data_IF_408905990907
#
_entry.id   IF_408905990907
#
_cell.length_a   1.000
_cell.length_b   1.000
_cell.length_c   1.000
_cell.angle_alpha   90.00
_cell.angle_beta   90.00
_cell.angle_gamma   90.00
#
_symmetry.space_group_name_H-M   'P 1'
#
loop_
_entity.id
_entity.type
_entity.pdbx_description
1 polymer ?
#
# COMPACT_ATOMS: atom_id res chain seq x y z
N UNK A 1 -30.93 -4.31 -5.20
CA UNK A 1 -30.06 -3.53 -4.56
C UNK A 1 -29.23 -2.67 -5.11
N UNK A 2 -29.53 -1.37 -5.13
CA UNK A 2 -28.84 -0.45 -5.65
C UNK A 2 -27.73 0.12 -5.43
N UNK A 3 -27.30 -0.55 -5.23
CA UNK A 3 -25.37 0.11 -5.11
C UNK A 3 -25.51 1.89 -5.70
N UNK A 4 -25.78 2.64 -5.01
CA UNK A 4 -24.78 3.83 -5.10
C UNK A 4 -23.76 4.55 -4.93
N UNK A 5 -23.51 3.78 -6.40
CA UNK A 5 -22.09 4.50 -6.29
C UNK A 5 -22.00 6.34 -7.08
N UNK A 6 -22.36 6.77 -5.85
CA UNK A 6 -21.58 8.21 -6.11
C UNK A 6 -20.45 8.15 -6.10
N UNK A 7 -20.11 8.73 -7.67
CA UNK A 7 -18.63 8.43 -7.96
C UNK A 7 -18.75 10.56 -7.59
N UNK A 8 -18.10 10.87 -7.10
CA UNK A 8 -17.43 12.25 -6.92
C UNK A 8 -16.71 12.13 -8.12
N UNK A 9 -17.40 13.00 -9.45
CA UNK A 9 -16.90 13.61 -10.73
C UNK A 9 -15.64 14.17 -10.64
N UNK A 10 -15.27 14.74 -9.39
CA UNK A 10 -14.15 15.55 -9.52
C UNK A 10 -12.71 15.20 -9.04
N UNK A 11 -13.06 13.85 -8.57
CA UNK A 11 -11.91 13.30 -7.69
C UNK A 11 -11.36 11.63 -8.46
N UNK A 12 -11.48 11.43 -10.21
CA UNK A 12 -11.09 10.68 -10.23
C UNK A 12 -9.88 10.30 -10.92
N UNK A 13 -8.94 9.92 -9.76
CA UNK A 13 -7.54 9.47 -10.04
C UNK A 13 -6.99 8.51 -10.60
N UNK A 14 -8.30 8.03 -11.61
CA UNK A 14 -7.96 6.63 -12.29
C UNK A 14 -7.32 5.82 -10.91
N UNK A 15 -6.46 4.44 -11.16
CA UNK A 15 -6.09 3.43 -10.47
C UNK A 15 -5.45 4.27 -9.36
N UNK A 16 -5.18 5.28 -8.81
CA UNK A 16 -4.19 5.65 -7.43
C UNK A 16 -5.49 6.57 -7.01
N UNK A 17 -5.64 6.00 -5.56
CA UNK A 17 -5.98 6.15 -4.43
C UNK A 17 -6.59 7.54 -4.09
N UNK A 18 -5.42 8.47 -4.42
CA UNK A 18 -5.46 9.79 -3.67
C UNK A 18 -4.06 10.34 -4.76
N UNK A 19 -4.06 11.94 -4.64
CA UNK A 19 -3.18 12.27 -5.37
C UNK A 19 -2.08 11.95 -4.46
N UNK A 20 -1.59 11.52 -3.65
CA UNK A 20 -0.47 10.86 -3.03
C UNK A 20 -0.48 9.83 -1.76
N UNK A 21 -0.30 8.76 -1.59
CA UNK A 21 -0.90 8.20 -0.47
C UNK A 21 0.09 8.95 0.85
N UNK A 22 0.05 8.42 1.91
CA UNK A 22 0.55 8.60 3.01
C UNK A 22 2.20 8.18 2.93
N UNK A 23 2.63 8.67 3.51
CA UNK A 23 4.49 8.04 3.68
C UNK A 23 4.57 7.34 4.98
N UNK A 24 3.87 8.33 6.22
CA UNK A 24 4.00 7.81 7.98
C UNK A 24 3.23 7.91 8.17
N UNK A 25 2.46 7.65 9.41
CA UNK A 25 1.69 7.94 10.43
C UNK A 25 2.19 9.04 11.25
N UNK A 26 1.16 10.09 12.03
CA UNK A 26 1.74 11.35 12.83
C UNK A 26 1.21 10.72 13.96
N UNK A 27 2.11 11.37 14.62
CA UNK A 27 1.78 10.83 16.50
C UNK A 27 1.67 9.46 17.17
N UNK A 28 2.85 8.85 16.12
CA UNK A 28 2.94 7.08 16.17
C UNK A 28 3.47 6.93 17.87
N UNK A 29 2.44 5.56 18.13
CA UNK A 29 2.59 5.27 19.28
C UNK A 29 3.90 4.13 19.12
N UNK A 30 4.53 3.45 19.93
CA UNK A 30 5.30 2.29 20.13
C UNK A 30 5.38 1.60 19.07
N UNK A 31 4.05 1.06 18.96
CA UNK A 31 3.87 -0.37 17.74
C UNK A 31 4.06 0.12 16.34
N UNK A 32 3.19 1.30 16.26
CA UNK A 32 3.40 1.98 14.81
C UNK A 32 4.94 2.33 14.51
N UNK A 33 5.63 2.86 15.75
CA UNK A 33 7.04 3.21 15.46
C UNK A 33 7.91 1.91 15.20
N UNK A 34 7.69 1.16 15.78
CA UNK A 34 8.36 -0.51 15.77
C UNK A 34 7.85 -0.86 13.91
N UNK A 35 6.84 -0.72 13.85
CA UNK A 35 6.22 -1.72 12.80
C UNK A 35 7.06 -0.58 11.02
N UNK A 36 6.95 0.50 11.75
CA UNK A 36 7.72 1.40 10.11
C UNK A 36 9.47 1.11 10.17
N UNK A 37 9.99 1.23 11.45
CA UNK A 37 11.19 0.90 11.31
C UNK A 37 11.61 -0.79 11.13
N UNK A 38 10.61 -1.35 11.26
CA UNK A 38 10.73 -2.67 10.95
C UNK A 38 10.44 -2.92 9.24
N UNK A 39 9.50 -2.10 8.98
CA UNK A 39 9.05 -2.11 7.27
C UNK A 39 10.40 -1.39 6.06
N UNK A 40 11.33 -0.44 7.02
CA UNK A 40 11.92 0.39 6.37
C UNK A 40 13.14 -0.16 6.40
N UNK A 41 13.40 -1.55 7.15
CA UNK A 41 14.69 -2.20 7.40
C UNK A 41 14.81 -3.72 6.52
N UNK A 42 13.36 -3.86 5.94
CA UNK A 42 12.99 -5.08 5.31
C UNK A 42 14.65 -5.48 4.30
N UNK A 43 14.94 -4.49 3.62
CA UNK A 43 16.14 -4.49 2.45
C UNK A 43 17.24 -5.34 3.54
N UNK A 44 17.76 -4.77 4.24
CA UNK A 44 19.05 -5.25 5.21
C UNK A 44 18.63 -6.54 5.97
N UNK A 45 17.37 -6.59 6.13
CA UNK A 45 17.61 -7.80 6.68
C UNK A 45 16.89 -9.34 6.29
N UNK A 46 16.56 -8.62 4.95
CA UNK A 46 16.44 -9.70 3.76
C UNK A 46 18.17 -10.09 3.18
N UNK A 47 18.73 -9.04 3.31
CA UNK A 47 20.24 -9.50 2.91
C UNK A 47 21.22 -9.77 4.46
N UNK A 48 20.96 -9.76 5.15
CA UNK A 48 21.28 -10.34 6.64
C UNK A 48 20.86 -11.78 6.95
N UNK A 49 19.58 -12.15 5.86
CA UNK A 49 18.97 -13.36 6.28
C UNK A 49 18.14 -13.43 8.09
N UNK A 50 17.81 -12.18 8.12
CA UNK A 50 17.25 -11.99 10.15
C UNK A 50 15.88 -11.57 10.14
N UNK A 51 15.03 -11.73 8.79
CA UNK A 51 13.88 -10.97 8.49
C UNK A 51 13.00 -11.85 9.57
N UNK A 52 12.54 -12.89 9.13
CA UNK A 52 12.09 -14.22 10.07
C UNK A 52 12.22 -14.05 11.47
N UNK A 53 13.39 -13.97 12.21
CA UNK A 53 13.92 -13.67 13.57
C UNK A 53 13.83 -12.73 14.01
N UNK A 54 13.81 -11.17 13.83
CA UNK A 54 13.05 -10.23 14.28
C UNK A 54 11.60 -10.48 14.12
N UNK A 55 10.75 -10.79 13.34
CA UNK A 55 9.20 -11.03 13.38
C UNK A 55 8.78 -12.03 14.47
N UNK A 56 9.71 -13.10 14.35
CA UNK A 56 9.35 -13.77 15.64
C UNK A 56 9.38 -13.71 16.95
N UNK A 57 10.32 -12.63 17.12
CA UNK A 57 10.72 -12.15 18.01
C UNK A 57 9.13 -11.30 18.96
N UNK A 58 8.64 -10.47 18.06
CA UNK A 58 7.66 -9.37 18.27
C UNK A 58 6.74 -9.93 18.89
N UNK A 59 5.51 -10.17 19.99
CA UNK A 59 4.77 -10.45 20.56
C UNK A 59 3.37 -10.73 20.04
N UNK A 60 2.71 -11.63 20.42
CA UNK A 60 1.11 -12.14 19.72
C UNK A 60 0.41 -11.17 19.94
N UNK A 61 0.68 -9.74 20.71
CA UNK A 61 -0.14 -9.16 20.89
C UNK A 61 -0.01 -8.17 20.51
N UNK A 62 1.29 -7.66 19.35
CA UNK A 62 2.19 -6.63 18.35
C UNK A 62 0.92 -6.18 17.57
N UNK A 63 0.54 -5.01 17.71
CA UNK A 63 -0.49 -4.13 17.08
C UNK A 63 -1.75 -4.79 17.21
N UNK A 64 -2.23 -4.87 18.46
CA UNK A 64 -3.53 -4.84 19.25
C UNK A 64 -3.90 -3.96 19.36
N UNK A 65 -4.46 -2.65 18.31
CA UNK A 65 -4.81 -1.50 18.36
C UNK A 65 -6.45 -1.89 17.61
N UNK A 66 -7.32 -0.84 18.26
CA UNK A 66 -8.46 0.01 18.05
C UNK A 66 -8.03 0.53 16.74
N UNK A 67 -8.55 -0.80 15.12
CA UNK A 67 -8.82 0.36 13.88
C UNK A 67 -9.43 1.18 14.02
N UNK A 68 -10.55 1.26 13.87
CA UNK A 68 -11.75 2.08 13.67
C UNK A 68 -11.20 3.66 14.05
N UNK A 69 -9.89 3.83 14.60
CA UNK A 69 -9.41 5.46 15.02
C UNK A 69 -8.32 5.70 13.62
N UNK A 70 -8.42 4.76 12.58
CA UNK A 70 -7.14 5.08 11.65
C UNK A 70 -8.17 5.45 10.74
N UNK A 71 -7.86 7.00 10.01
CA UNK A 71 -8.39 7.19 8.49
C UNK A 71 -8.27 5.82 7.37
N UNK A 72 -8.89 5.85 6.16
CA UNK A 72 -8.48 5.09 5.07
C UNK A 72 -7.21 5.15 4.73
N UNK A 73 -6.60 6.59 4.21
CA UNK A 73 -5.45 6.36 3.98
C UNK A 73 -4.31 5.94 4.89
N UNK A 74 -4.35 5.99 6.61
CA UNK A 74 -3.70 5.38 7.28
C UNK A 74 -3.61 4.03 7.28
N UNK A 75 -4.98 3.07 7.39
CA UNK A 75 -4.95 1.76 6.91
C UNK A 75 -4.38 1.48 6.01
N UNK A 76 -4.24 1.84 4.95
CA UNK A 76 -3.79 1.54 3.86
C UNK A 76 -2.34 2.01 3.73
N UNK A 77 -1.79 2.78 4.37
CA UNK A 77 -0.12 3.04 4.81
C UNK A 77 0.57 1.79 5.27
N UNK A 78 -0.95 1.25 6.61
CA UNK A 78 -0.30 0.12 7.64
C UNK A 78 -0.05 -1.26 6.57
N UNK A 79 -1.87 -1.37 5.86
CA UNK A 79 -1.69 -2.32 4.75
C UNK A 79 -0.65 -2.48 3.91
N UNK A 80 -0.10 -1.43 3.82
CA UNK A 80 1.86 -1.57 3.02
C UNK A 80 2.85 -2.43 3.89
N UNK A 81 2.78 -1.72 4.98
CA UNK A 81 3.88 -2.30 6.00
C UNK A 81 3.46 -3.55 5.76
N UNK A 82 2.40 -3.83 6.52
CA UNK A 82 2.18 -5.44 7.12
C UNK A 82 2.04 -6.38 5.79
N UNK A 83 2.07 -5.76 4.55
CA UNK A 83 2.01 -6.74 3.38
C UNK A 83 3.53 -7.27 2.97
N UNK A 84 3.84 -5.44 3.16
CA UNK A 84 5.80 -6.51 2.63
C UNK A 84 6.18 -7.18 3.78
N UNK A 85 5.89 -6.62 5.13
CA UNK A 85 6.43 -7.99 5.81
C UNK A 85 6.32 -9.18 6.17
N UNK A 86 4.91 -9.60 5.51
CA UNK A 86 4.35 -10.94 5.37
C UNK A 86 5.20 -11.36 4.05
N UNK A 87 5.25 -10.69 3.10
CA UNK A 87 5.99 -11.45 2.36
C UNK A 87 7.50 -11.80 1.98
N UNK A 88 8.14 -10.62 3.27
CA UNK A 88 9.61 -10.74 3.18
C UNK A 88 9.30 -12.17 4.20
N UNK A 89 8.44 -12.14 5.13
CA UNK A 89 8.52 -13.08 6.14
C UNK A 89 8.56 -14.97 5.22
N UNK A 90 7.71 -14.86 4.29
CA UNK A 90 7.54 -16.10 3.55
C UNK A 90 8.59 -16.17 3.06
N UNK A 91 8.96 -15.30 2.15
CA UNK A 91 10.06 -15.66 1.29
C UNK A 91 11.81 -14.80 1.27
N UNK A 92 11.57 -14.73 2.16
CA UNK A 92 13.07 -14.22 2.84
C UNK A 92 14.04 -15.21 3.04
N UNK A 93 13.72 -16.39 2.69
CA UNK A 93 14.80 -17.62 3.16
C UNK A 93 14.80 -18.58 1.97
N UNK A 94 15.76 -19.35 2.04
CA UNK A 94 15.39 -20.59 0.98
C UNK A 94 14.09 -21.53 0.69
N UNK A 95 13.86 -21.82 1.75
CA UNK A 95 12.49 -22.19 2.14
C UNK A 95 11.44 -21.79 2.38
N UNK A 96 10.62 -21.44 1.64
CA UNK A 96 9.55 -20.63 2.13
C UNK A 96 8.61 -21.06 3.29
N UNK A 97 8.44 -20.13 3.92
CA UNK A 97 7.33 -20.34 5.50
C UNK A 97 6.12 -20.49 4.74
N UNK A 98 5.62 -22.00 5.17
CA UNK A 98 3.90 -22.17 5.24
C UNK A 98 3.10 -21.27 6.35
N UNK A 99 3.50 -20.70 6.98
CA UNK A 99 2.43 -20.52 8.07
C UNK A 99 3.56 -19.01 8.52
N UNK A 100 2.51 -18.04 8.68
CA UNK A 100 2.78 -16.53 8.75
C UNK A 100 2.44 -16.50 10.57
N UNK A 101 3.84 -15.85 11.14
CA UNK A 101 3.71 -15.56 12.31
C UNK A 101 2.65 -14.90 12.70
N UNK A 102 1.86 -15.08 13.90
CA UNK A 102 0.44 -14.80 14.25
C UNK A 102 0.24 -12.83 14.78
N UNK A 103 2.03 -12.36 15.12
CA UNK A 103 1.63 -11.06 15.49
C UNK A 103 2.16 -10.08 13.87
N UNK A 104 1.84 -10.77 12.87
CA UNK A 104 1.53 -10.14 11.48
C UNK A 104 0.39 -10.72 10.98
N UNK A 105 -0.06 -11.90 10.84
CA UNK A 105 -1.30 -11.91 10.32
C UNK A 105 -2.44 -11.78 10.88
N UNK A 106 -2.70 -11.54 12.32
CA UNK A 106 -3.57 -10.98 12.97
C UNK A 106 -3.72 -9.36 12.37
N UNK A 107 -3.14 -8.60 12.82
CA UNK A 107 -3.35 -7.08 12.44
C UNK A 107 -3.72 -6.96 10.80
N UNK A 108 -2.68 -7.76 9.96
CA UNK A 108 -3.14 -7.43 8.74
C UNK A 108 -4.44 -7.71 8.51
N UNK A 109 -4.61 -9.14 8.37
CA UNK A 109 -6.41 -9.26 8.14
C UNK A 109 -7.36 -8.60 8.37
N UNK A 110 -7.04 -8.13 10.14
CA UNK A 110 -8.28 -7.16 10.64
C UNK A 110 -8.15 -5.91 9.58
N UNK A 111 -7.16 -5.07 9.00
CA UNK A 111 -6.69 -4.13 8.79
C UNK A 111 -7.27 -4.68 6.73
N UNK A 112 -6.69 -5.13 5.83
CA UNK A 112 -7.10 -6.02 4.98
C UNK A 112 -8.69 -5.93 5.19
N UNK A 113 -9.29 -6.63 6.14
CA UNK A 113 -11.14 -6.75 6.19
C UNK A 113 -11.81 -5.73 6.16
N UNK A 114 -11.37 -4.33 7.09
CA UNK A 114 -11.22 -3.13 6.94
C UNK A 114 -11.95 -2.50 5.38
N UNK A 115 -10.66 -2.57 4.82
CA UNK A 115 -9.91 -1.92 3.52
C UNK A 115 -10.96 -2.79 2.46
N UNK A 116 -11.88 -3.92 2.78
CA UNK A 116 -12.13 -4.81 1.67
C UNK A 116 -11.38 -5.35 0.92
N UNK A 117 -10.28 -5.63 1.13
CA UNK A 117 -9.28 -6.43 0.30
C UNK A 117 -8.66 -7.80 0.64
N UNK A 118 -8.35 -8.33 0.02
CA UNK A 118 -7.60 -9.82 0.46
C UNK A 118 -6.42 -9.17 1.18
N UNK A 119 -6.24 -10.26 2.26
CA UNK A 119 -4.81 -10.44 3.29
C UNK A 119 -3.73 -10.69 2.03
N UNK A 120 -3.17 -10.07 0.82
CA UNK A 120 -1.87 -10.23 0.20
C UNK A 120 -1.23 -9.21 -0.39
N UNK A 121 0.04 -9.46 -0.95
CA UNK A 121 0.41 -8.09 -1.39
C UNK A 121 -0.20 -8.20 -2.88
N UNK A 122 -0.95 -6.90 -2.96
CA UNK A 122 -1.78 -7.15 -4.10
C UNK A 122 -1.30 -5.53 -5.06
N UNK A 123 -1.20 -5.51 -6.49
CA UNK A 123 -0.98 -4.56 -7.00
C UNK A 123 -1.01 -3.00 -6.52
N UNK A 124 -1.99 -3.01 -6.15
CA UNK A 124 -2.30 -1.95 -4.90
C UNK A 124 -1.45 -1.61 -4.15
N UNK A 125 -1.09 -2.69 -2.82
CA UNK A 125 -0.47 -2.62 -2.16
C UNK A 125 1.10 -2.14 -2.58
N UNK A 126 1.51 -3.04 -3.65
CA UNK A 126 2.93 -2.74 -3.94
C UNK A 126 3.38 -1.41 -4.86
N UNK A 127 2.46 -1.27 -5.40
CA UNK A 127 2.81 0.49 -6.73
C UNK A 127 1.44 1.12 -5.77
N UNK A 128 0.58 1.21 -5.88
CA UNK A 128 -0.08 2.53 -6.14
C UNK A 128 -0.43 3.22 -4.47
N UNK A 129 -0.36 2.52 -3.75
CA UNK A 129 -0.65 2.73 -2.14
C UNK A 129 1.55 2.86 -1.42
N UNK A 130 1.67 2.60 -2.55
CA UNK A 130 3.62 2.56 -1.82
C UNK A 130 4.93 3.37 -2.42
N UNK A 131 4.41 5.08 -2.78
CA UNK A 131 5.01 6.12 -3.34
C UNK A 131 4.85 7.62 -2.43
N UNK A 132 6.04 8.28 -2.68
CA UNK A 132 5.79 9.76 -2.72
C UNK A 132 6.56 10.64 -3.87
N UNK A 133 5.68 11.78 -3.92
CA UNK A 133 6.57 12.79 -4.18
C UNK A 133 7.83 13.14 -3.73
N UNK A 134 8.79 13.41 -4.59
CA UNK A 134 10.14 14.12 -3.73
C UNK A 134 9.67 15.28 -3.44
N UNK A 135 9.16 16.35 -4.43
CA UNK A 135 9.54 17.80 -4.58
C UNK A 135 7.72 17.53 -4.74
N UNK A 136 6.71 18.47 -3.27
CA UNK A 136 5.20 18.14 -3.51
C UNK A 136 4.84 19.55 -4.00
N UNK A 137 5.64 20.29 -4.70
CA UNK A 137 5.05 21.57 -5.69
C UNK A 137 5.00 20.97 -6.92
N UNK A 138 6.20 19.90 -7.41
CA UNK A 138 5.58 19.55 -8.46
C UNK A 138 4.77 17.92 -8.77
N UNK A 139 4.27 18.10 -10.50
CA UNK A 139 3.66 16.49 -10.48
C UNK A 139 4.09 15.20 -10.83
N UNK A 140 3.02 14.45 -10.83
CA UNK A 140 3.48 13.01 -10.43
C UNK A 140 4.54 12.27 -11.78
N UNK A 141 5.50 12.27 -12.29
CA UNK A 141 6.03 11.96 -13.20
C UNK A 141 7.28 11.13 -12.66
N UNK A 142 8.33 10.40 -13.63
CA UNK A 142 9.30 10.10 -13.32
C UNK A 142 10.58 10.58 -12.24
N UNK A 143 10.74 11.61 -12.93
CA UNK A 143 12.04 12.45 -11.75
C UNK A 143 11.54 12.84 -10.55
N UNK A 144 10.47 12.59 -10.18
CA UNK A 144 9.54 13.49 -8.75
C UNK A 144 8.58 11.90 -8.39
N UNK A 145 9.09 10.82 -8.59
CA UNK A 145 8.53 9.83 -7.68
C UNK A 145 9.37 8.89 -7.08
N UNK A 146 9.03 8.56 -5.71
CA UNK A 146 9.43 7.78 -4.93
C UNK A 146 9.15 6.67 -4.52
N UNK A 147 9.76 5.21 -4.06
CA UNK A 147 8.96 4.17 -3.40
C UNK A 147 8.87 4.80 -1.74
N UNK A 148 7.84 4.35 -1.10
CA UNK A 148 8.12 4.17 0.48
C UNK A 148 8.87 3.11 1.23
N UNK A 149 8.31 1.77 0.51
CA UNK A 149 9.40 0.63 1.36
C UNK A 149 9.32 0.06 -0.23
N UNK A 150 10.26 -1.21 0.39
CA UNK A 150 10.98 -2.03 -1.23
C UNK A 150 11.82 -3.32 -0.41
N UNK A 151 11.67 -4.33 -0.83
CA UNK A 151 12.31 -5.63 -0.73
C UNK A 151 13.94 -5.66 -0.77
N UNK A 152 14.26 -5.18 -1.89
CA UNK A 152 15.69 -5.00 -2.24
C UNK A 152 16.80 -4.02 -2.06
N UNK A 153 15.99 -2.71 -2.05
CA UNK A 153 16.62 -1.43 -2.36
C UNK A 153 17.53 -1.44 -3.48
N UNK A 154 17.03 -2.03 -4.89
CA UNK A 154 17.80 -1.99 -6.08
C UNK A 154 17.43 -1.30 -7.16
N UNK A 155 17.90 -0.23 -7.82
CA UNK A 155 16.94 0.77 -9.10
C UNK A 155 16.07 -0.09 -10.31
N UNK A 156 16.12 -1.55 -10.55
CA UNK A 156 15.41 -2.12 -10.57
C UNK A 156 13.90 -2.34 -10.44
N UNK A 157 13.75 -2.27 -8.80
CA UNK A 157 13.02 -2.75 -7.89
C UNK A 157 11.84 -1.12 -7.90
N UNK A 158 12.85 0.08 -7.78
CA UNK A 158 12.16 1.16 -7.85
C UNK A 158 11.95 1.51 -9.39
N UNK A 159 12.57 1.35 -10.04
CA UNK A 159 12.16 1.87 -11.54
C UNK A 159 10.92 0.84 -11.93
N UNK A 160 10.04 -0.05 -11.33
CA UNK A 160 9.49 -1.01 -11.57
C UNK A 160 8.34 -0.52 -11.04
N UNK A 161 8.16 0.50 -10.12
CA UNK A 161 7.37 0.64 -9.12
C UNK A 161 6.51 2.36 -9.30
N UNK A 162 7.51 3.08 -9.69
CA UNK A 162 7.63 4.14 -9.93
C UNK A 162 7.03 4.54 -11.60
N UNK A 163 7.48 3.39 -12.54
CA UNK A 163 6.53 3.39 -13.74
C UNK A 163 5.72 3.06 -14.02
N UNK A 164 5.07 2.07 -13.05
CA UNK A 164 3.90 1.47 -12.62
C UNK A 164 2.66 2.76 -12.38
N UNK A 165 3.18 3.58 -11.34
CA UNK A 165 2.82 4.52 -10.81
C UNK A 165 2.50 5.85 -12.07
N UNK A 166 3.61 6.57 -12.88
CA UNK A 166 3.38 7.10 -13.66
C UNK A 166 2.37 7.01 -14.63
N UNK A 167 2.04 5.52 -15.19
CA UNK A 167 1.62 4.81 -15.92
C UNK A 167 0.43 4.89 -15.45
N UNK A 168 -0.37 5.10 -14.19
CA UNK A 168 -1.61 4.54 -13.72
C UNK A 168 -2.18 6.34 -13.71
N UNK A 169 -1.33 7.31 -13.35
CA UNK A 169 -1.32 8.22 -13.16
C UNK A 169 -2.02 8.91 -14.90
N UNK A 170 -1.08 8.59 -15.68
CA UNK A 170 -1.43 9.14 -16.81
C UNK A 170 -2.62 8.87 -17.84
N UNK A 171 -2.77 7.50 -16.95
CA UNK A 171 -4.09 6.86 -17.60
C UNK A 171 -5.20 7.23 -16.92
N UNK A 172 -5.66 8.24 -16.02
CA UNK A 172 -6.26 9.31 -15.30
C UNK A 172 -7.41 9.66 -16.32
N UNK A 173 -6.98 10.73 -17.13
CA UNK A 173 -7.35 11.10 -18.34
C UNK A 173 -8.30 10.39 -19.62
N UNK A 174 -7.70 9.56 -19.45
CA UNK A 174 -8.64 8.39 -20.33
C UNK A 174 -9.95 7.72 -19.89
N UNK A 175 -9.44 7.18 -18.04
CA UNK A 175 -10.30 6.66 -17.63
C UNK A 175 -11.71 7.83 -17.37
N UNK A 176 -11.36 8.85 -16.91
CA UNK A 176 -12.46 9.92 -16.81
C UNK A 176 -13.10 10.14 -18.04
N UNK A 177 -12.68 10.22 -19.24
CA UNK A 177 -13.39 10.61 -20.39
C UNK A 177 -14.84 9.32 -20.33
N UNK A 178 -13.62 7.85 -20.37
CA UNK A 178 -14.62 6.39 -20.24
C UNK A 178 -15.82 6.86 -19.81
N UNK A 179 -15.59 7.15 -18.25
CA UNK A 179 -16.66 6.96 -17.18
C UNK A 179 -17.71 8.96 -17.79
N UNK A 180 -17.53 9.81 -18.38
CA UNK A 180 -18.21 10.70 -19.07
C UNK A 180 -19.40 10.26 -20.12
N UNK A 181 -18.37 9.42 -20.76
CA UNK A 181 -19.01 8.97 -22.24
C UNK A 181 -20.43 8.00 -21.89
N UNK A 182 -19.92 6.78 -20.93
CA UNK A 182 -21.19 6.13 -19.93
C UNK A 182 -22.30 6.85 -19.40
N UNK A 183 -21.69 7.96 -19.19
CA UNK A 183 -22.86 8.69 -18.02
C UNK A 183 -23.61 9.61 -18.98
N UNK A 184 -23.27 9.87 -20.21
CA UNK A 184 -23.75 10.47 -21.15
C UNK A 184 -25.09 9.82 -21.76
N UNK A 185 -24.45 8.29 -22.32
CA UNK A 185 -24.77 7.36 -23.19
C UNK A 185 -26.51 7.00 -22.42
N UNK A 186 -26.24 7.17 -20.75
CA UNK A 186 -26.70 6.05 -19.67
C UNK A 186 -28.46 7.82 -19.82
N UNK A 187 -27.60 8.76 -19.46
CA UNK A 187 -28.91 9.80 -19.43
C UNK A 187 -29.51 9.87 -20.56
N UNK A 188 -29.23 9.57 -22.00
CA UNK A 188 -29.98 9.86 -23.11
C UNK A 188 -30.66 8.79 -23.43
N UNK A 189 -30.84 7.60 -22.79
CA UNK A 189 -31.76 6.41 -22.69
C UNK A 189 -33.09 6.62 -21.85
N UNK A 190 -32.82 7.17 -20.78
CA UNK A 190 -34.05 7.56 -19.74
C UNK A 190 -35.11 8.33 -20.06
#
# INVERSE_FOLDING_TARGET
MKSNLSLDKENIHGFISSEQPLRYLNDKNQDEQNLEDLACSIPKLLLTNKIRKQIDELPDSFFSHDLSKYSEEELRLLNVQFSFLAHAYVWGDLVPSKILCKAIAKPWSNISKMLGRPPILSYASYCLDNWHKINQDEGVNLDNVALNYNFLGGIDEDWFVTIHVCIEHAANKAIQSAFNICLLYTSDAA
#
